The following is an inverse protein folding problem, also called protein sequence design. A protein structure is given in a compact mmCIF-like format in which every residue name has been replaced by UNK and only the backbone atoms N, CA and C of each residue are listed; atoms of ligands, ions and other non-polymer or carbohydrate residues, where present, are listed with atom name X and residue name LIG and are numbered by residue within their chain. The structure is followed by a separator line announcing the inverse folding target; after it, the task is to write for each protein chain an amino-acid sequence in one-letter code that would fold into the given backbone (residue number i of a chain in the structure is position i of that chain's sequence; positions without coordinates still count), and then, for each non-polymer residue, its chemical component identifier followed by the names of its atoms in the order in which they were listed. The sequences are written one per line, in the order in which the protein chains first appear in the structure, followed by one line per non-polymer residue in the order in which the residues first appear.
data_IF_108241336212
#
_entry.id   IF_108241336212
#
_cell.length_a   1.000
_cell.length_b   1.000
_cell.length_c   1.000
_cell.angle_alpha   90.00
_cell.angle_beta   90.00
_cell.angle_gamma   90.00
#
_symmetry.space_group_name_H-M   'P 1'
#
loop_
_entity.id
_entity.type
_entity.pdbx_description
1 polymer ?
#
# COMPACT_ATOMS: atom_id res chain seq x y z
N UNK A 1 30.33 12.83 9.44
CA UNK A 1 29.27 12.27 8.61
C UNK A 1 27.62 12.56 9.15
N UNK A 2 27.07 12.40 7.93
CA UNK A 2 25.39 12.87 8.14
C UNK A 2 24.83 11.58 8.63
N UNK A 3 23.90 11.82 9.89
CA UNK A 3 23.19 11.00 10.47
C UNK A 3 22.72 10.39 9.86
N UNK A 4 21.84 9.21 9.86
CA UNK A 4 20.49 8.73 8.95
C UNK A 4 19.19 9.81 8.42
N UNK A 5 19.08 10.36 9.20
CA UNK A 5 17.88 11.60 9.38
C UNK A 5 18.12 12.76 8.90
N UNK A 6 19.85 13.48 8.86
CA UNK A 6 20.15 13.96 7.81
C UNK A 6 19.76 13.89 6.19
N UNK A 7 20.80 12.67 6.61
CA UNK A 7 20.52 11.73 4.80
C UNK A 7 19.65 11.64 4.17
N UNK A 8 18.29 11.26 4.80
CA UNK A 8 16.83 11.28 4.08
C UNK A 8 16.33 12.28 4.06
N UNK A 9 16.63 13.77 4.77
CA UNK A 9 16.13 14.70 4.46
C UNK A 9 16.30 16.07 2.96
N UNK A 10 18.27 15.70 3.38
CA UNK A 10 18.84 15.79 1.97
C UNK A 10 18.22 14.82 0.11
N UNK A 11 17.42 13.67 0.33
CA UNK A 11 17.21 13.03 -0.41
C UNK A 11 15.79 13.51 -0.70
N UNK A 12 14.73 13.62 0.48
CA UNK A 12 13.55 14.43 -0.25
C UNK A 12 13.58 15.66 -0.63
N UNK A 13 14.59 16.63 -0.30
CA UNK A 13 14.43 18.11 -0.57
C UNK A 13 15.22 18.01 -1.89
N UNK A 14 15.84 17.46 -2.55
CA UNK A 14 16.62 16.54 -3.58
C UNK A 14 15.64 16.72 -4.59
N UNK A 15 14.68 15.20 -4.21
CA UNK A 15 14.11 14.81 -4.86
C UNK A 15 12.65 15.57 -5.84
N UNK A 16 12.17 16.85 -4.36
CA UNK A 16 11.06 17.70 -4.82
C UNK A 16 11.84 18.82 -5.70
N UNK A 17 13.32 19.00 -5.68
CA UNK A 17 14.13 20.68 -6.40
C UNK A 17 14.56 19.59 -7.55
N UNK A 18 14.55 18.88 -7.79
CA UNK A 18 14.55 18.62 -9.09
C UNK A 18 13.32 17.57 -9.93
N UNK A 19 12.41 17.60 -9.37
CA UNK A 19 10.89 17.49 -10.20
C UNK A 19 11.14 15.70 -10.04
N UNK A 20 11.37 14.74 -8.74
CA UNK A 20 11.08 13.80 -9.08
C UNK A 20 9.66 13.47 -8.59
N UNK A 21 9.60 13.52 -7.05
CA UNK A 21 8.64 13.57 -5.76
C UNK A 21 8.07 14.81 -5.60
N UNK A 22 6.97 15.21 -5.66
CA UNK A 22 6.08 16.42 -4.46
C UNK A 22 5.12 15.57 -3.33
N UNK A 23 4.73 16.37 -2.36
CA UNK A 23 4.16 16.03 -1.38
C UNK A 23 2.38 16.45 -2.30
N UNK A 24 1.64 14.89 -2.34
CA UNK A 24 0.13 15.09 -2.83
C UNK A 24 -0.53 16.08 -2.41
N UNK A 25 -1.24 16.97 -3.59
CA UNK A 25 -2.35 18.07 -3.21
C UNK A 25 -1.71 19.34 -1.91
N UNK A 26 0.10 19.57 -2.43
CA UNK A 26 0.94 20.39 -1.73
C UNK A 26 0.36 21.87 -1.36
N UNK A 27 -0.27 22.53 -2.52
CA UNK A 27 -0.78 23.82 -2.45
C UNK A 27 -2.17 24.14 -1.14
N UNK A 28 -3.08 22.64 -0.86
CA UNK A 28 -4.14 22.78 0.01
C UNK A 28 -3.04 22.20 1.17
N UNK A 29 -2.31 22.18 1.81
CA UNK A 29 -2.17 21.48 2.77
C UNK A 29 -1.25 20.41 2.78
N UNK A 30 -1.50 19.38 1.57
CA UNK A 30 -0.90 17.94 1.32
C UNK A 30 -1.97 16.89 1.69
N UNK A 31 -2.01 15.96 1.44
CA UNK A 31 -2.16 14.95 1.90
C UNK A 31 -1.67 14.04 2.34
N UNK A 32 -1.68 13.92 3.73
CA UNK A 32 -0.15 12.94 3.84
C UNK A 32 -0.15 11.70 3.65
N UNK A 33 0.94 10.96 3.71
CA UNK A 33 1.27 9.92 3.05
C UNK A 33 0.88 9.59 1.53
N UNK A 34 0.20 10.41 0.91
CA UNK A 34 0.47 10.34 -0.22
C UNK A 34 1.29 10.85 -1.43
N UNK A 35 2.09 10.64 -2.30
CA UNK A 35 2.78 11.71 -3.32
C UNK A 35 2.77 11.77 -4.59
N UNK A 36 3.33 12.62 -5.72
CA UNK A 36 2.79 12.98 -7.11
C UNK A 36 4.33 12.66 -7.65
N UNK A 37 4.42 11.82 -8.10
CA UNK A 37 5.70 11.83 -9.24
C UNK A 37 6.04 13.19 -10.13
N UNK A 38 6.92 13.47 -10.22
CA UNK A 38 6.98 14.46 -11.04
C UNK A 38 8.00 14.60 -12.27
N UNK A 39 8.18 15.29 -13.24
CA UNK A 39 8.66 14.84 -14.86
C UNK A 39 9.97 13.58 -14.87
N UNK A 40 10.48 13.85 -13.94
CA UNK A 40 12.25 12.58 -13.70
C UNK A 40 11.44 11.96 -13.03
N UNK A 41 10.45 11.51 -11.91
CA UNK A 41 10.12 10.48 -11.47
C UNK A 41 9.25 9.49 -12.06
N UNK A 42 8.61 10.37 -13.04
CA UNK A 42 7.77 9.59 -13.69
C UNK A 42 8.50 8.42 -14.61
N UNK A 43 9.45 9.34 -15.06
CA UNK A 43 10.84 8.50 -16.69
C UNK A 43 11.49 7.55 -15.56
N UNK A 44 11.63 7.49 -14.12
CA UNK A 44 12.28 6.88 -13.16
C UNK A 44 11.35 5.63 -13.21
N UNK A 45 10.27 5.80 -12.47
CA UNK A 45 9.11 4.74 -12.35
C UNK A 45 8.67 3.83 -13.38
N UNK A 46 8.81 4.62 -14.94
CA UNK A 46 8.43 4.38 -15.51
C UNK A 46 9.39 2.81 -16.29
N UNK A 47 11.04 3.73 -15.91
CA UNK A 47 12.50 2.53 -16.76
C UNK A 47 12.43 1.56 -15.60
N UNK A 48 11.84 1.33 -14.28
CA UNK A 48 11.85 0.50 -13.39
C UNK A 48 10.60 -0.47 -13.86
N UNK A 49 9.80 -0.34 -14.00
CA UNK A 49 8.33 -0.96 -14.04
C UNK A 49 8.33 -1.66 -15.92
N UNK A 50 9.15 -0.98 -16.86
CA UNK A 50 9.53 -1.65 -18.60
C UNK A 50 10.80 -2.52 -18.16
N UNK A 51 11.91 -1.83 -16.90
CA UNK A 51 13.04 -3.43 -16.89
C UNK A 51 12.27 -4.44 -15.93
N UNK A 52 11.57 -4.45 -15.00
CA UNK A 52 10.83 -5.32 -14.39
C UNK A 52 10.33 -6.43 -15.37
N UNK A 53 8.94 -5.92 -16.33
CA UNK A 53 8.43 -6.17 -16.69
C UNK A 53 9.21 -6.92 -17.91
N UNK A 54 10.24 -6.42 -18.72
CA UNK A 54 10.88 -7.39 -19.30
C UNK A 54 11.38 -8.11 -19.28
N UNK A 55 12.06 -8.17 -17.48
CA UNK A 55 12.76 -9.53 -16.87
C UNK A 55 11.46 -10.62 -16.84
N UNK A 56 10.32 -10.47 -16.60
CA UNK A 56 9.30 -11.12 -15.91
C UNK A 56 8.38 -12.13 -16.86
N UNK A 57 8.19 -11.10 -17.87
CA UNK A 57 7.17 -11.32 -18.97
C UNK A 57 7.87 -11.76 -20.29
N UNK A 58 8.76 -10.68 -20.70
CA UNK A 58 9.00 -10.98 -22.14
C UNK A 58 10.28 -11.64 -22.24
N UNK A 59 10.83 -11.96 -21.12
CA UNK A 59 12.43 -13.01 -21.36
C UNK A 59 12.23 -14.32 -20.47
N UNK A 60 10.96 -14.47 -20.57
CA UNK A 60 10.63 -15.40 -19.86
C UNK A 60 9.18 -16.46 -20.80
N UNK A 61 9.20 -17.61 -20.72
CA UNK A 61 7.94 -18.20 -21.92
C UNK A 61 6.70 -18.84 -20.76
N UNK A 62 7.12 -19.10 -19.11
CA UNK A 62 6.41 -19.24 -18.07
C UNK A 62 5.24 -18.27 -17.67
N UNK A 63 5.65 -17.09 -17.67
CA UNK A 63 4.89 -15.78 -17.31
C UNK A 63 3.65 -15.11 -17.68
N UNK A 64 2.92 -15.06 -17.55
CA UNK A 64 1.79 -14.32 -18.30
C UNK A 64 1.35 -12.98 -17.81
N UNK A 65 1.24 -11.74 -18.51
CA UNK A 65 1.00 -10.41 -17.78
C UNK A 65 -0.49 -10.67 -17.74
N UNK A 66 -0.84 -10.06 -16.69
CA UNK A 66 -2.21 -9.47 -16.45
C UNK A 66 -2.34 -8.19 -16.00
N UNK A 67 -3.51 -7.43 -16.13
CA UNK A 67 -4.04 -5.59 -15.43
C UNK A 67 -5.62 -6.02 -14.74
N UNK A 68 -5.60 -6.77 -13.47
CA UNK A 68 -6.97 -6.89 -12.83
C UNK A 68 -7.28 -5.37 -12.45
N UNK A 69 -8.51 -4.96 -12.10
CA UNK A 69 -9.33 -4.00 -12.28
C UNK A 69 -9.16 -3.49 -10.34
N UNK A 70 -9.10 -2.09 -10.04
CA UNK A 70 -8.84 -2.33 -8.33
C UNK A 70 -9.74 -2.73 -7.90
N UNK A 71 -11.28 -2.59 -8.39
CA UNK A 71 -12.78 -2.59 -7.46
C UNK A 71 -12.57 -4.04 -7.86
N UNK A 72 -12.90 -4.48 -6.76
CA UNK A 72 -13.07 -6.36 -7.21
C UNK A 72 -14.55 -6.34 -6.40
N UNK A 73 -15.36 -7.89 -6.62
CA UNK A 73 -16.40 -8.06 -5.98
C UNK A 73 -15.89 -8.32 -3.84
N UNK A 74 -16.80 -7.62 -2.81
CA UNK A 74 -16.69 -7.85 -1.64
C UNK A 74 -15.83 -9.16 -1.27
N UNK A 75 -16.97 -10.16 -1.42
CA UNK A 75 -16.76 -11.40 -1.12
C UNK A 75 -14.93 -11.83 -1.81
N UNK A 76 -14.36 -11.42 -2.57
CA UNK A 76 -12.80 -11.51 -2.60
C UNK A 76 -12.20 -10.92 -1.99
N UNK A 77 -12.19 -10.15 -0.74
CA UNK A 77 -11.20 -9.91 0.34
C UNK A 77 -12.14 -10.63 1.70
N UNK A 78 -13.30 -11.38 1.66
CA UNK A 78 -13.88 -11.72 2.73
C UNK A 78 -13.24 -13.35 2.75
N UNK A 79 -13.04 -14.03 1.63
CA UNK A 79 -12.85 -15.57 1.18
C UNK A 79 -11.30 -15.04 1.38
N UNK A 80 -10.36 -14.27 0.83
CA UNK A 80 -8.70 -14.45 1.33
C UNK A 80 -8.17 -13.76 2.74
N UNK A 81 -9.42 -13.24 3.45
CA UNK A 81 -9.55 -13.04 5.03
C UNK A 81 -9.13 -11.70 5.28
N UNK A 82 -8.81 -10.41 3.84
CA UNK A 82 -8.82 -9.29 4.60
C UNK A 82 -9.65 -8.59 5.22
N UNK A 83 -10.87 -8.74 5.23
CA UNK A 83 -11.78 -7.91 5.80
C UNK A 83 -11.61 -8.46 7.57
N UNK A 84 -11.40 -9.75 7.48
CA UNK A 84 -11.26 -10.18 9.09
C UNK A 84 -9.65 -9.66 9.37
N UNK A 85 -8.62 -10.09 9.02
CA UNK A 85 -7.57 -9.94 9.16
C UNK A 85 -6.49 -8.95 9.16
N UNK A 86 -6.94 -8.58 8.35
CA UNK A 86 -5.86 -7.48 8.00
C UNK A 86 -5.93 -5.95 8.62
N UNK A 87 -5.57 -6.24 9.79
CA UNK A 87 -6.13 -4.81 10.93
C UNK A 87 -4.65 -4.73 11.74
N UNK A 88 -4.24 -3.45 11.62
CA UNK A 88 -3.44 -3.38 12.77
C UNK A 88 -4.54 -2.57 14.15
N UNK A 89 -3.27 -3.03 15.45
CA UNK A 89 -3.76 -2.85 16.25
C UNK A 89 -4.00 -0.79 16.57
N UNK A 90 -4.62 -0.11 16.99
CA UNK A 90 -4.90 1.38 17.08
C UNK A 90 -5.65 1.56 18.81
N UNK A 91 -4.78 2.59 18.88
CA UNK A 91 -4.96 3.65 20.14
C UNK A 91 -5.00 5.36 19.75
N UNK A 92 -6.24 5.38 19.99
CA UNK A 92 -6.42 7.31 20.47
C UNK A 92 -5.79 7.62 21.49
N UNK A 93 -5.19 8.69 21.46
CA UNK A 93 -4.63 9.81 22.26
C UNK A 93 -6.22 10.76 22.40
N UNK A 94 -7.06 10.62 23.96
CA UNK A 94 -7.85 11.73 24.57
C UNK A 94 -7.37 12.77 24.54
N UNK A 95 -6.24 13.73 24.39
CA UNK A 95 -5.71 14.42 24.97
C UNK A 95 -4.85 15.37 23.31
N UNK A 96 -4.15 14.64 22.89
CA UNK A 96 -3.35 15.22 21.79
C UNK A 96 -4.37 15.28 19.96
N UNK A 97 -5.72 14.23 20.33
CA UNK A 97 -6.70 13.94 19.41
C UNK A 97 -6.10 12.94 18.23
N UNK A 98 -4.62 12.30 18.88
CA UNK A 98 -4.32 11.25 17.44
C UNK A 98 -4.50 10.19 17.63
N UNK A 99 -3.78 9.41 16.51
CA UNK A 99 -3.87 7.99 16.63
C UNK A 99 -2.73 7.34 16.16
N UNK A 100 -2.14 6.44 16.68
CA UNK A 100 -0.88 5.60 17.10
C UNK A 100 -1.49 4.15 16.79
N UNK A 101 -0.39 3.47 16.06
CA UNK A 101 -0.26 1.94 16.32
C UNK A 101 0.06 1.40 17.53
N UNK A 102 -0.88 0.69 18.41
CA UNK A 102 -0.53 -0.02 20.02
C UNK A 102 0.95 -0.43 19.69
N UNK A 103 1.25 -1.01 19.20
CA UNK A 103 2.38 -1.80 18.78
C UNK A 103 3.48 -0.76 18.09
N UNK A 104 3.52 0.38 18.05
CA UNK A 104 5.31 1.39 17.55
C UNK A 104 4.84 2.42 18.47
N UNK A 105 4.09 2.69 19.81
CA UNK A 105 4.10 3.93 20.69
C UNK A 105 5.31 4.41 20.93
N UNK A 106 6.47 3.29 21.03
CA UNK A 106 7.80 4.35 21.67
C UNK A 106 8.50 4.83 20.53
N UNK A 107 7.92 4.39 19.18
CA UNK A 107 8.78 5.42 18.12
C UNK A 107 7.95 6.40 17.25
N UNK A 108 6.48 6.24 17.94
CA UNK A 108 5.73 7.48 17.29
C UNK A 108 6.06 8.96 18.20
N UNK A 109 6.07 10.01 17.34
CA UNK A 109 5.88 10.95 18.16
C UNK A 109 4.47 11.59 18.17
N UNK A 110 4.49 12.17 19.66
CA UNK A 110 3.32 12.63 20.06
C UNK A 110 2.96 14.62 19.50
N UNK A 111 2.01 14.66 19.10
CA UNK A 111 2.24 16.24 17.99
C UNK A 111 1.86 17.86 19.27
N UNK A 112 1.20 17.03 20.78
CA UNK A 112 1.35 17.79 21.78
C UNK A 112 2.89 17.71 22.39
N UNK A 113 3.37 18.51 22.82
CA UNK A 113 4.87 19.25 23.69
C UNK A 113 4.04 19.27 25.27
N UNK A 114 4.70 18.85 26.23
CA UNK A 114 6.15 18.14 26.25
C UNK A 114 6.06 16.87 25.98
N UNK A 115 5.53 16.16 25.58
CA UNK A 115 5.02 14.86 25.38
C UNK A 115 5.88 14.71 24.23
N UNK A 116 7.08 13.73 24.09
CA UNK A 116 7.84 13.26 22.86
C UNK A 116 7.09 12.20 22.57
N UNK A 117 6.78 10.81 22.90
CA UNK A 117 6.11 10.19 23.07
C UNK A 117 4.05 9.66 23.60
N UNK A 118 3.57 9.18 22.67
CA UNK A 118 2.10 9.48 23.39
C UNK A 118 2.02 8.54 24.53
N UNK A 119 1.16 8.91 25.74
CA UNK A 119 1.45 8.00 27.01
C UNK A 119 2.48 8.99 27.87
N UNK A 120 3.64 9.01 27.25
CA UNK A 120 4.52 9.48 28.69
C UNK A 120 4.46 10.64 29.42
N UNK A 121 3.73 11.87 29.28
CA UNK A 121 2.97 12.45 29.85
C UNK A 121 1.51 12.08 30.58
N UNK A 122 1.41 12.68 31.69
CA UNK A 122 0.52 12.16 32.67
C UNK A 122 -1.00 13.19 32.20
N UNK A 123 -0.57 13.88 31.32
CA UNK A 123 -2.13 14.03 30.96
C UNK A 123 -2.35 13.26 29.33
N UNK A 124 -1.48 12.67 29.19
CA UNK A 124 -1.63 12.01 27.68
C UNK A 124 -2.72 10.48 28.18
N UNK A 125 -3.74 10.68 28.06
CA UNK A 125 -5.14 9.28 28.54
C UNK A 125 -5.20 8.76 27.17
N UNK A 126 -4.63 7.25 26.49
CA UNK A 126 -4.86 6.32 25.43
C UNK A 126 -6.22 5.67 25.77
N UNK A 127 -6.57 5.26 24.68
CA UNK A 127 -7.91 4.60 24.39
C UNK A 127 -7.20 2.90 25.08
N UNK A 128 -7.90 1.98 25.14
CA UNK A 128 -7.56 0.62 24.87
C UNK A 128 -7.47 0.43 23.83
N UNK A 129 -6.62 -0.74 23.12
CA UNK A 129 -5.98 -0.95 21.67
C UNK A 129 -7.44 -1.49 20.66
N UNK A 130 -7.88 -0.77 20.00
CA UNK A 130 -8.76 -1.78 18.75
C UNK A 130 -7.86 -1.90 17.39
N UNK A 131 -8.97 -3.16 17.03
CA UNK A 131 -8.51 -3.53 15.34
C UNK A 131 -8.63 -2.65 14.34
N UNK A 132 -7.96 -1.80 13.69
CA UNK A 132 -8.23 -1.34 12.17
C UNK A 132 -8.33 -1.67 11.22
N UNK A 133 -9.00 -2.23 10.43
CA UNK A 133 -9.05 -2.65 8.87
C UNK A 133 -8.05 -1.44 7.92
N UNK A 134 -7.02 -1.85 7.70
CA UNK A 134 -6.19 -1.19 6.75
C UNK A 134 -6.93 -1.27 5.44
N UNK A 135 -7.88 -1.75 4.70
CA UNK A 135 -8.24 -1.38 3.31
C UNK A 135 -8.61 0.03 3.76
N UNK A 136 -9.00 0.62 2.30
CA UNK A 136 -9.72 1.56 2.44
C UNK A 136 -11.72 1.12 1.80
N UNK A 137 -12.06 1.41 2.57
CA UNK A 137 -13.71 0.98 2.22
C UNK A 137 -14.04 2.49 1.36
N UNK A 138 -15.30 2.47 0.55
CA UNK A 138 -16.21 2.96 -0.07
C UNK A 138 -17.48 2.07 -0.63
N UNK A 139 -17.74 2.97 -0.88
CA UNK A 139 -19.35 2.59 -1.74
C UNK A 139 -19.42 2.65 -3.01
N UNK A 140 -20.16 1.53 -3.73
CA UNK A 140 -20.55 1.57 -5.43
C UNK A 140 -22.17 1.57 -5.07
N UNK A 141 -22.84 3.06 -6.09
CA UNK A 141 -24.11 2.36 -6.18
C UNK A 141 -24.39 4.03 -6.31
N UNK A 142 -25.44 4.56 -6.99
CA UNK A 142 -25.98 6.00 -7.54
C UNK A 142 -26.36 6.42 -6.19
N UNK A 143 -26.72 5.80 -5.07
CA UNK A 143 -27.39 6.04 -3.62
C UNK A 143 -26.52 5.67 -2.62
N UNK A 144 -26.17 6.72 -1.78
CA UNK A 144 -25.46 6.22 -0.67
C UNK A 144 -26.33 5.15 0.54
N UNK A 145 -27.13 4.98 0.50
CA UNK A 145 -28.04 4.56 1.31
C UNK A 145 -28.11 2.63 1.14
N UNK A 146 -28.02 2.91 -0.49
CA UNK A 146 -28.21 1.36 -0.85
C UNK A 146 -27.24 1.39 -1.72
N UNK A 147 -26.17 1.87 -1.68
CA UNK A 147 -24.82 1.42 -1.96
C UNK A 147 -24.07 0.38 -1.18
N UNK A 148 -23.83 -0.48 -2.77
CA UNK A 148 -22.60 -1.60 -2.12
C UNK A 148 -21.79 -1.35 -1.77
N UNK A 149 -20.87 -1.81 -0.23
CA UNK A 149 -19.82 -1.37 -0.05
C UNK A 149 -18.57 -2.17 -0.83
N UNK A 150 -17.72 -1.80 -1.33
CA UNK A 150 -16.83 -1.58 -1.67
C UNK A 150 -15.58 -1.17 -1.29
N UNK A 151 -14.31 -1.67 -1.95
CA UNK A 151 -12.74 -1.75 -1.54
C UNK A 151 -11.77 -1.51 -2.34
N UNK A 152 -11.02 -0.41 -1.73
CA UNK A 152 -9.75 -0.74 -2.81
C UNK A 152 -8.90 -1.54 -2.16
N UNK A 153 -8.38 -2.72 -3.30
CA UNK A 153 -7.44 -3.11 -3.14
C UNK A 153 -6.03 -2.72 -2.58
N UNK A 154 -5.96 -3.59 -1.31
CA UNK A 154 -4.49 -3.42 -0.49
C UNK A 154 -3.31 -4.14 -1.14
N UNK A 155 -3.21 -4.96 -2.24
CA UNK A 155 -2.37 -6.11 -3.04
C UNK A 155 -2.97 -6.08 -4.10
N UNK A 156 -2.29 -6.35 -4.98
CA UNK A 156 -2.44 -6.67 -6.77
C UNK A 156 -2.63 -8.24 -6.90
N UNK A 157 -2.09 -8.95 -6.17
CA UNK A 157 -2.51 -10.85 -6.07
C UNK A 157 -3.67 -11.56 -6.49
N UNK A 158 -4.63 -11.00 -5.79
CA UNK A 158 -6.23 -10.93 -5.59
C UNK A 158 -6.45 -11.45 -7.23
N UNK A 159 -5.96 -9.88 -8.12
CA UNK A 159 -6.44 -10.00 -9.60
C UNK A 159 -5.87 -11.45 -10.17
N UNK A 160 -4.96 -11.70 -9.78
CA UNK A 160 -3.99 -13.66 -10.60
C UNK A 160 -4.91 -14.38 -10.22
N UNK A 161 -5.03 -14.30 -8.86
CA UNK A 161 -5.96 -15.56 -8.17
C UNK A 161 -7.03 -15.56 -9.01
N UNK A 162 -8.13 -14.84 -9.00
CA UNK A 162 -9.31 -14.65 -9.37
C UNK A 162 -9.38 -15.04 -10.85
N UNK A 163 -8.61 -14.61 -11.73
CA UNK A 163 -8.37 -15.24 -13.04
C UNK A 163 -7.79 -16.16 -13.34
N UNK A 164 -7.04 -16.60 -12.51
CA UNK A 164 -6.01 -18.19 -12.62
C UNK A 164 -6.43 -19.09 -14.25
N UNK A 165 -7.98 -19.59 -13.91
CA UNK A 165 -8.36 -20.29 -15.18
C UNK A 165 -8.28 -19.73 -16.54
N UNK A 166 -8.77 -18.06 -16.23
CA UNK A 166 -8.86 -17.51 -17.59
C UNK A 166 -7.50 -17.46 -18.52
N UNK A 167 -6.78 -17.37 -17.27
CA UNK A 167 -4.98 -17.17 -18.04
C UNK A 167 -4.52 -18.36 -18.34
N UNK A 168 -4.53 -19.71 -17.52
CA UNK A 168 -4.10 -20.83 -18.03
C UNK A 168 -5.18 -21.27 -19.16
N UNK A 169 -6.04 -21.02 -19.36
CA UNK A 169 -7.27 -21.02 -20.81
C UNK A 169 -6.30 -20.59 -21.69
N UNK A 170 -6.75 -19.31 -21.30
CA UNK A 170 -6.15 -18.26 -22.89
C UNK A 170 -5.09 -18.28 -23.62
N UNK A 171 -4.00 -18.17 -22.24
CA UNK A 171 -2.26 -18.73 -22.99
C UNK A 171 -2.24 -19.82 -23.18
N UNK A 172 -2.68 -20.96 -22.74
CA UNK A 172 -2.35 -22.49 -23.25
C UNK A 172 -1.38 -23.17 -21.94
N UNK A 173 -1.32 -22.35 -20.77
CA UNK A 173 -0.42 -22.50 -20.22
C UNK A 173 -0.54 -23.69 -19.25
N UNK A 174 0.78 -24.43 -18.44
CA UNK A 174 0.34 -25.56 -18.04
C UNK A 174 1.42 -25.54 -16.61
N UNK A 175 1.18 -26.24 -15.35
CA UNK A 175 1.75 -25.67 -14.26
C UNK A 175 3.21 -26.50 -14.55
N UNK A 176 3.99 -25.99 -14.25
CA UNK A 176 4.45 -24.42 -13.48
C UNK A 176 4.33 -23.24 -14.56
N UNK A 177 3.62 -22.20 -14.25
CA UNK A 177 3.70 -20.86 -14.96
C UNK A 177 2.98 -19.80 -14.10
N UNK A 178 3.22 -18.53 -13.79
CA UNK A 178 3.29 -17.24 -13.00
C UNK A 178 2.14 -16.58 -14.23
N UNK A 179 1.48 -15.53 -13.59
CA UNK A 179 1.19 -14.37 -13.34
C UNK A 179 1.51 -13.05 -13.21
N UNK A 180 1.99 -12.36 -13.62
CA UNK A 180 2.79 -10.98 -13.29
C UNK A 180 2.19 -9.61 -13.58
N UNK A 181 1.55 -9.18 -12.74
CA UNK A 181 0.81 -7.79 -12.50
C UNK A 181 1.21 -6.62 -11.63
N UNK A 182 1.39 -5.25 -12.97
CA UNK A 182 1.91 -4.36 -12.54
C UNK A 182 0.49 -3.14 -11.76
N UNK A 183 0.30 -2.55 -10.67
CA UNK A 183 -0.65 -1.26 -10.18
C UNK A 183 -0.71 -1.33 -8.92
N UNK A 184 -1.65 -0.42 -9.01
CA UNK A 184 -2.08 0.28 -7.62
C UNK A 184 -2.49 -0.65 -6.89
N UNK A 185 -2.05 -0.04 -5.05
CA UNK A 185 -2.76 -0.70 -4.15
C UNK A 185 -2.71 -0.05 -3.45
N UNK A 186 -3.80 -0.13 -2.34
CA UNK A 186 -4.24 1.01 -1.57
C UNK A 186 -3.84 0.40 0.09
N UNK A 187 -2.91 1.09 1.05
CA UNK A 187 -3.37 0.43 2.62
C UNK A 187 -3.94 2.18 3.34
N UNK A 188 -4.60 2.06 4.41
CA UNK A 188 -4.97 2.98 4.84
C UNK A 188 -4.23 3.40 6.19
N UNK A 189 -3.28 3.48 6.33
CA UNK A 189 -1.60 3.28 7.06
C UNK A 189 -2.04 4.67 8.19
N UNK A 190 -2.07 3.83 9.72
CA UNK A 190 -2.43 4.79 10.44
C UNK A 190 -1.46 5.66 10.89
N UNK A 191 -0.03 5.24 10.69
CA UNK A 191 1.27 6.83 11.01
C UNK A 191 1.53 6.53 9.49
N UNK A 192 1.94 7.98 9.51
CA UNK A 192 2.89 8.45 8.46
C UNK A 192 4.33 8.06 8.60
N UNK A 193 4.93 7.28 7.96
CA UNK A 193 6.51 6.80 7.58
C UNK A 193 7.17 7.65 7.21
N UNK A 194 8.94 7.66 6.91
CA UNK A 194 9.70 8.27 6.26
C UNK A 194 9.37 8.22 4.94
N UNK A 195 9.25 9.47 3.96
CA UNK A 195 8.39 9.90 2.67
C UNK A 195 8.14 8.34 2.34
N UNK A 196 8.34 7.89 1.29
CA UNK A 196 7.85 7.11 0.03
C UNK A 196 8.05 5.40 0.84
N UNK A 197 8.72 5.11 1.95
CA UNK A 197 8.44 3.71 2.56
C UNK A 197 7.04 3.40 2.94
N UNK A 198 6.46 4.18 3.71
CA UNK A 198 5.12 4.45 4.51
C UNK A 198 3.98 5.13 3.53
N UNK A 199 3.43 4.91 2.37
CA UNK A 199 2.45 5.33 1.50
C UNK A 199 1.08 5.01 1.82
N UNK A 200 -0.47 5.84 1.24
CA UNK A 200 -1.33 4.85 1.64
C UNK A 200 -2.17 4.52 0.29
N UNK A 201 -1.22 5.12 -0.81
CA UNK A 201 -0.97 4.68 -2.24
C UNK A 201 -0.09 4.46 -2.75
N UNK A 202 0.53 3.37 -3.75
CA UNK A 202 1.61 2.84 -4.25
C UNK A 202 1.48 2.02 -5.50
N UNK A 203 2.59 1.63 -5.91
CA UNK A 203 2.61 0.60 -7.55
C UNK A 203 3.13 -0.43 -6.50
N UNK A 204 3.14 -1.78 -7.10
CA UNK A 204 3.05 -2.87 -6.96
C UNK A 204 3.68 -3.73 -7.80
N UNK A 205 4.61 -4.73 -7.71
CA UNK A 205 4.89 -5.06 -9.53
C UNK A 205 5.28 -6.92 -8.56
N UNK A 206 4.17 -7.71 -8.48
CA UNK A 206 3.36 -9.18 -7.51
C UNK A 206 3.87 -9.92 -8.65
N UNK A 207 4.12 -11.52 -8.69
CA UNK A 207 4.49 -12.13 -9.99
C UNK A 207 3.98 -13.02 -8.76
N UNK A 208 3.05 -14.16 -9.01
CA UNK A 208 2.50 -15.21 -8.68
C UNK A 208 2.99 -16.26 -9.05
N UNK A 209 3.70 -17.05 -8.89
CA UNK A 209 4.23 -18.06 -9.37
C UNK A 209 3.46 -19.73 -9.21
N UNK A 210 2.58 -20.36 -9.60
CA UNK A 210 1.75 -21.34 -9.57
C UNK A 210 2.81 -22.88 -9.85
N UNK A 211 2.56 -23.32 -9.20
CA UNK A 211 3.93 -25.10 -9.07
C UNK A 211 2.77 -26.15 -8.19
N UNK A 212 3.57 -27.40 -8.48
CA UNK A 212 2.43 -28.22 -7.69
C UNK A 212 2.87 -28.46 -6.43
N UNK A 213 2.33 -28.56 -5.53
CA UNK A 213 2.76 -28.79 -3.90
C UNK A 213 3.72 -30.03 -4.00
N UNK A 214 5.19 -29.07 -3.00
CA UNK A 214 6.26 -29.71 -3.20
C UNK A 214 7.16 -29.74 -4.05
N UNK A 215 6.85 -29.19 -5.06
CA UNK A 215 7.89 -29.15 -6.21
C UNK A 215 8.67 -27.21 -5.99
N UNK A 216 8.62 -26.44 -5.38
CA UNK A 216 8.64 -25.29 -5.29
C UNK A 216 10.25 -25.41 -4.75
N UNK A 217 11.15 -25.82 -5.01
CA UNK A 217 12.89 -25.81 -4.44
C UNK A 217 13.15 -25.32 -6.35
#
# INVERSE_FOLDING_TARGET
MANGSERMDRLVSLCKRRGFIFQSSEIYGGTGSVWDYGPLGVELQRNVKEAWWRSMVHERDDIEGLDAAILMHPRVWEASGHVAGFTDPLVDCRTCKARFRADHLDSAQCPRKPSRHPGEHTECSLTEPRQFNLMFKTFMGPVEEDAAVIYLRPETAQGSYVNFHNVLTSARQRIPFGIAQVGKAFRNEITPGNFIFRTREFEQMEMQFFVEPGTDD
#
